data_IF_851678427446
#
_entry.id   IF_851678427446
#
_cell.length_a   1.000
_cell.length_b   1.000
_cell.length_c   1.000
_cell.angle_alpha   90.00
_cell.angle_beta   90.00
_cell.angle_gamma   90.00
#
_symmetry.space_group_name_H-M   'P 1'
#
loop_
_entity.id
_entity.type
_entity.pdbx_description
1 polymer ?
#
# COMPACT_ATOMS: atom_id res chain seq x y z
N UNK A 1 -16.22 0.77 12.56
CA UNK A 1 -16.99 1.50 11.59
C UNK A 1 -17.20 0.54 9.97
N UNK A 2 -17.92 1.27 9.27
CA UNK A 2 -18.25 0.69 7.74
C UNK A 2 -16.28 0.59 7.10
N UNK A 3 -15.76 1.39 7.35
CA UNK A 3 -14.32 1.30 6.96
C UNK A 3 -13.42 -0.35 7.25
N UNK A 4 -13.88 -0.65 8.44
CA UNK A 4 -13.20 -1.49 9.26
C UNK A 4 -11.54 -1.20 9.24
N UNK A 5 -10.97 -1.76 10.11
CA UNK A 5 -10.56 -1.81 10.62
C UNK A 5 -8.93 -2.30 10.01
N UNK A 6 -7.33 -1.78 10.21
CA UNK A 6 -6.35 -2.76 9.78
C UNK A 6 -6.14 -4.26 10.68
N UNK A 7 -6.10 -5.01 9.58
CA UNK A 7 -6.07 -6.51 10.47
C UNK A 7 -5.35 -7.55 9.73
N UNK A 8 -4.49 -8.35 10.71
CA UNK A 8 -3.52 -9.01 10.70
C UNK A 8 -4.23 -10.57 10.41
N UNK A 9 -4.44 -11.22 9.45
CA UNK A 9 -5.64 -12.10 9.43
C UNK A 9 -4.16 -13.72 9.74
N UNK A 10 -4.51 -14.87 9.19
CA UNK A 10 -4.23 -15.84 9.55
C UNK A 10 -2.47 -15.82 9.81
N UNK A 11 -1.86 -14.82 9.42
CA UNK A 11 -0.18 -15.12 10.41
C UNK A 11 -0.47 -14.66 11.63
N UNK A 12 -1.71 -14.37 12.00
CA UNK A 12 -1.26 -14.22 13.62
C UNK A 12 -1.34 -15.47 14.89
N UNK A 13 -2.21 -16.65 13.68
CA UNK A 13 -2.16 -17.65 14.69
C UNK A 13 -0.54 -18.22 14.67
N UNK A 14 -0.06 -18.54 13.43
CA UNK A 14 1.38 -18.55 14.25
C UNK A 14 2.13 -17.58 15.28
N UNK A 15 2.59 -17.98 16.39
CA UNK A 15 2.92 -17.11 17.06
C UNK A 15 4.44 -16.42 16.40
N UNK A 16 4.34 -15.56 15.78
CA UNK A 16 5.20 -14.66 15.11
C UNK A 16 6.16 -14.61 15.43
N UNK A 17 7.25 -15.50 15.22
CA UNK A 17 8.95 -15.89 15.41
C UNK A 17 9.20 -14.31 15.52
N UNK A 18 9.77 -14.26 16.78
CA UNK A 18 10.59 -12.72 17.28
C UNK A 18 11.45 -11.95 16.16
N UNK A 19 11.79 -13.06 15.22
CA UNK A 19 12.43 -12.49 13.95
C UNK A 19 12.31 -11.87 12.72
N UNK A 20 10.34 -12.00 12.88
CA UNK A 20 9.41 -11.21 11.67
C UNK A 20 8.77 -10.20 12.18
N UNK A 21 9.10 -8.72 11.77
CA UNK A 21 8.79 -8.13 12.16
C UNK A 21 7.59 -7.91 11.10
N UNK A 22 6.41 -7.09 11.16
CA UNK A 22 5.66 -6.65 10.43
C UNK A 22 5.85 -6.55 9.00
N UNK A 23 7.01 -5.58 8.90
CA UNK A 23 7.84 -4.79 7.51
C UNK A 23 8.65 -5.77 6.96
N UNK A 24 9.55 -7.19 7.52
CA UNK A 24 9.70 -8.31 7.29
C UNK A 24 8.87 -9.30 6.21
N UNK A 25 7.82 -8.95 6.78
CA UNK A 25 6.18 -10.08 6.21
C UNK A 25 6.12 -9.49 5.19
N UNK A 26 6.03 -8.35 4.90
CA UNK A 26 5.24 -7.49 3.87
C UNK A 26 6.26 -7.74 2.77
N UNK A 27 7.62 -7.84 3.13
CA UNK A 27 8.55 -7.84 2.30
C UNK A 27 8.43 -9.00 1.44
N UNK A 28 8.29 -10.54 2.51
CA UNK A 28 8.35 -11.34 1.95
C UNK A 28 6.57 -12.17 1.06
N UNK A 29 6.04 -11.20 1.14
CA UNK A 29 4.64 -11.48 0.62
C UNK A 29 4.58 -11.24 -0.87
N UNK A 30 3.74 -11.88 -1.52
CA UNK A 30 3.87 -12.58 -2.56
C UNK A 30 3.59 -11.40 -4.07
N UNK A 31 2.38 -10.69 -2.93
CA UNK A 31 2.13 -9.67 -3.86
C UNK A 31 1.14 -8.83 -3.35
N UNK A 32 0.52 -7.76 -3.66
CA UNK A 32 -0.30 -6.44 -2.66
C UNK A 32 -1.29 -6.27 -3.97
N UNK A 33 -2.29 -5.54 -3.14
CA UNK A 33 -3.45 -5.34 -4.29
C UNK A 33 -3.90 -3.76 -3.30
N UNK A 34 -4.73 -3.21 -4.04
CA UNK A 34 -5.38 -2.29 -3.37
C UNK A 34 -6.88 -1.66 -3.63
N UNK A 35 -8.02 -2.15 -3.18
CA UNK A 35 -9.41 -1.92 -3.15
C UNK A 35 -9.47 -0.52 -2.63
N UNK A 36 -10.03 0.14 -3.36
CA UNK A 36 -10.57 1.10 -3.52
C UNK A 36 -12.01 1.46 -2.84
N UNK A 37 -12.68 2.91 -2.46
CA UNK A 37 -14.00 3.03 -1.81
C UNK A 37 -15.07 2.72 -2.10
N UNK A 38 -14.83 2.19 -3.48
CA UNK A 38 -15.78 1.29 -4.30
C UNK A 38 -16.19 -0.54 -4.58
N UNK A 39 -15.46 -0.66 -3.61
CA UNK A 39 -14.71 -1.88 -3.85
C UNK A 39 -13.66 -2.77 -4.95
N UNK A 40 -13.26 -1.90 -6.05
CA UNK A 40 -12.99 -2.14 -7.44
C UNK A 40 -11.47 -2.31 -6.28
N UNK A 41 -11.03 -3.45 -7.22
CA UNK A 41 -9.81 -3.76 -6.12
C UNK A 41 -8.39 -4.07 -7.88
N UNK A 42 -7.57 -3.38 -7.64
CA UNK A 42 -6.45 -3.53 -8.70
C UNK A 42 -4.63 -3.80 -8.05
N UNK A 43 -4.14 -4.45 -8.67
CA UNK A 43 -2.99 -5.29 -8.54
C UNK A 43 -1.89 -4.27 -8.53
N UNK A 44 -0.89 -3.85 -7.65
CA UNK A 44 0.20 -3.61 -8.10
C UNK A 44 1.32 -4.31 -7.09
N UNK A 45 2.84 -3.63 -8.25
CA UNK A 45 3.96 -3.79 -7.67
C UNK A 45 4.21 -3.82 -6.15
N UNK A 46 4.80 -4.97 -5.32
CA UNK A 46 5.21 -4.72 -3.98
C UNK A 46 6.17 -3.70 -3.99
N UNK A 47 7.02 -3.37 -5.03
CA UNK A 47 7.96 -1.82 -4.89
C UNK A 47 7.27 -0.79 -4.86
N UNK A 48 5.68 -0.90 -5.43
CA UNK A 48 5.17 0.27 -4.49
C UNK A 48 4.32 0.57 -3.19
N UNK A 49 4.90 -0.33 -2.74
CA UNK A 49 5.13 -0.48 -1.21
C UNK A 49 5.72 0.98 -0.54
N UNK A 50 5.69 1.93 0.31
CA UNK A 50 6.60 2.72 1.05
C UNK A 50 6.57 2.56 2.11
N UNK A 51 5.50 1.57 2.87
CA UNK A 51 6.05 1.30 4.22
C UNK A 51 4.71 2.78 5.26
N UNK A 52 5.02 2.12 6.32
CA UNK A 52 4.11 2.90 7.52
C UNK A 52 4.87 4.11 8.38
N UNK A 53 4.34 5.52 8.65
CA UNK A 53 5.51 6.36 9.53
C UNK A 53 4.37 7.18 10.03
N UNK A 54 5.04 7.88 10.56
CA UNK A 54 4.03 9.07 11.76
C UNK A 54 4.39 10.28 10.87
N UNK A 55 2.93 11.11 10.94
CA UNK A 55 2.99 12.42 10.35
C UNK A 55 1.81 13.03 11.86
N UNK A 56 2.34 14.02 12.22
CA UNK A 56 1.45 14.79 13.44
C UNK A 56 0.82 14.25 14.17
N UNK A 57 1.77 12.91 14.31
CA UNK A 57 1.25 11.96 15.85
C UNK A 57 0.35 10.84 15.06
N UNK A 58 0.07 10.88 13.51
CA UNK A 58 -1.18 9.79 13.15
C UNK A 58 -0.01 8.76 12.71
N UNK A 59 -0.44 7.45 12.79
CA UNK A 59 0.17 6.41 11.89
C UNK A 59 -0.52 6.58 10.61
N UNK A 60 0.38 6.09 9.42
CA UNK A 60 0.20 6.19 8.34
C UNK A 60 0.86 5.34 7.10
N UNK A 61 0.60 5.56 5.83
CA UNK A 61 1.54 4.42 5.33
C UNK A 61 1.31 5.26 4.08
N UNK A 62 1.99 4.67 3.06
CA UNK A 62 2.71 5.26 1.89
C UNK A 62 2.57 3.81 0.93
N UNK A 63 2.05 4.27 -0.44
CA UNK A 63 2.03 3.80 -1.45
C UNK A 63 2.15 4.76 -2.73
N UNK A 64 2.90 4.00 -3.75
CA UNK A 64 2.75 4.87 -4.70
C UNK A 64 2.53 3.97 -6.08
N UNK A 65 1.94 4.85 -7.25
CA UNK A 65 1.52 4.27 -8.19
C UNK A 65 1.76 4.87 -9.60
N UNK A 66 2.23 4.33 -10.39
CA UNK A 66 2.39 4.89 -12.04
C UNK A 66 1.46 5.48 -12.24
N UNK A 67 2.01 6.59 -12.97
CA UNK A 67 0.51 7.36 -13.50
C UNK A 67 0.25 6.47 -14.74
N UNK A 68 1.25 5.54 -15.09
CA UNK A 68 0.76 5.09 -16.72
C UNK A 68 -0.70 3.87 -15.92
N UNK A 69 -0.81 3.93 -14.86
CA UNK A 69 -2.01 2.91 -14.20
C UNK A 69 -3.24 3.94 -14.23
N UNK A 70 -4.23 4.56 -15.25
CA UNK A 70 -4.58 5.90 -14.76
C UNK A 70 -5.87 5.38 -14.41
N UNK A 71 -6.77 3.65 -14.38
CA UNK A 71 -7.40 3.19 -13.66
C UNK A 71 -7.38 3.25 -12.19
N UNK A 72 -6.55 2.57 -11.71
CA UNK A 72 -5.61 3.25 -10.41
C UNK A 72 -5.77 4.32 -9.85
N UNK A 73 -5.02 5.00 -10.59
CA UNK A 73 -4.93 6.52 -9.88
C UNK A 73 -6.75 6.98 -10.28
N UNK A 74 -7.07 7.07 -11.14
CA UNK A 74 -8.73 7.46 -10.89
C UNK A 74 -9.14 7.18 -9.47
N UNK A 75 -9.47 5.64 -9.57
CA UNK A 75 -10.01 5.06 -8.40
C UNK A 75 -9.53 5.76 -7.21
N UNK A 76 -8.16 5.66 -7.07
CA UNK A 76 -7.72 6.15 -5.51
C UNK A 76 -8.00 7.80 -5.69
N UNK A 77 -8.24 8.50 -6.37
CA UNK A 77 -8.81 9.85 -6.77
C UNK A 77 -9.85 9.94 -6.39
N UNK A 78 -11.21 8.96 -6.62
CA UNK A 78 -12.41 9.01 -6.25
C UNK A 78 -12.78 8.39 -5.08
N UNK A 79 -11.79 7.99 -4.27
CA UNK A 79 -12.23 7.44 -2.80
C UNK A 79 -11.44 7.95 -2.14
N UNK A 80 -12.09 8.34 -0.75
CA UNK A 80 -11.14 9.11 0.17
C UNK A 80 -10.83 7.59 1.11
N UNK A 81 -11.23 6.55 1.26
CA UNK A 81 -10.72 4.98 1.93
C UNK A 81 -10.27 4.24 1.06
N UNK A 82 -9.30 3.31 1.00
CA UNK A 82 -9.41 2.51 0.52
C UNK A 82 -8.12 1.50 1.37
N UNK A 83 -7.81 -0.23 0.66
CA UNK A 83 -7.16 -0.76 1.40
C UNK A 83 -6.08 -1.27 0.85
N UNK A 84 -4.91 -1.80 1.69
CA UNK A 84 -3.98 -2.58 0.91
C UNK A 84 -3.94 -3.70 1.33
N UNK A 85 -4.19 -5.07 0.28
CA UNK A 85 -3.77 -6.31 1.22
C UNK A 85 -2.50 -6.65 0.88
N UNK A 86 -2.22 -8.01 1.62
CA UNK A 86 -0.55 -8.07 1.01
C UNK A 86 -1.08 -9.55 1.49
N UNK A 87 -0.95 -10.66 0.08
CA UNK A 87 -0.63 -12.34 0.21
C UNK A 87 0.15 -13.03 0.08
N UNK A 88 0.26 -14.12 1.01
CA UNK A 88 1.50 -14.89 0.58
C UNK A 88 1.38 -16.17 0.11
N UNK A 89 2.25 -16.84 -1.05
CA UNK A 89 2.18 -17.13 -2.47
C UNK A 89 1.30 -18.35 -1.69
N UNK A 90 0.73 -18.37 -2.78
CA UNK A 90 -0.20 -19.88 -2.92
C UNK A 90 -1.78 -19.55 -1.98
N UNK A 91 -2.03 -18.06 -0.84
CA UNK A 91 -2.91 -18.39 -0.69
C UNK A 91 -3.86 -17.26 -1.50
N UNK A 92 -5.03 -17.20 -1.51
CA UNK A 92 -5.86 -16.72 -2.14
C UNK A 92 -6.97 -15.40 -1.01
N UNK A 93 -6.32 -15.78 0.30
CA UNK A 93 -6.69 -14.89 1.35
C UNK A 93 -5.66 -13.56 1.72
N UNK A 94 -5.54 -12.66 1.90
CA UNK A 94 -4.94 -11.70 2.50
C UNK A 94 -4.21 -11.98 3.58
N UNK A 95 -2.96 -12.13 4.18
CA UNK A 95 -2.73 -12.31 5.46
C UNK A 95 -2.69 -10.70 6.32
N UNK A 96 -2.47 -9.59 5.98
CA UNK A 96 -2.49 -8.57 6.84
C UNK A 96 -3.54 -7.23 5.24
N UNK A 97 -4.55 -7.14 6.25
CA UNK A 97 -5.25 -5.50 5.16
C UNK A 97 -5.34 -4.04 6.14
N UNK A 98 -4.44 -3.46 5.54
CA UNK A 98 -4.26 -1.83 6.19
C UNK A 98 -5.34 -0.83 5.83
N UNK A 99 -6.08 -0.91 6.40
CA UNK A 99 -7.45 0.21 6.15
C UNK A 99 -6.50 1.47 6.34
N UNK A 100 -6.86 2.38 5.32
CA UNK A 100 -6.28 3.84 5.30
C UNK A 100 -7.44 4.81 5.12
N UNK A 101 -7.93 5.72 4.89
CA UNK A 101 -8.01 7.29 5.37
C UNK A 101 -7.08 8.12 4.51
N UNK A 102 -7.30 8.27 3.04
CA UNK A 102 -6.87 9.35 2.52
C UNK A 102 -6.99 10.65 2.89
N UNK A 103 -5.27 10.85 3.08
CA UNK A 103 -5.20 12.60 4.07
C UNK A 103 -4.04 13.20 2.51
N UNK A 104 -3.20 12.65 1.55
CA UNK A 104 -2.91 13.73 0.24
C UNK A 104 -2.55 12.55 -0.37
N UNK A 105 -2.41 13.11 -1.54
CA UNK A 105 -1.54 12.79 -2.75
C UNK A 105 -0.35 13.70 -3.22
N UNK A 106 0.63 13.34 -3.57
CA UNK A 106 1.97 14.01 -4.06
C UNK A 106 2.17 13.02 -5.62
N UNK A 107 2.65 14.03 -6.19
CA UNK A 107 3.41 13.86 -7.76
C UNK A 107 4.95 13.36 -7.34
N UNK A 108 5.39 12.30 -7.64
CA UNK A 108 6.46 12.21 -7.78
C UNK A 108 7.50 12.26 -9.25
N UNK A 109 8.25 12.72 -9.36
CA UNK A 109 8.46 13.20 -10.92
C UNK A 109 9.25 12.02 -11.28
N UNK A 110 9.43 11.80 -12.59
CA UNK A 110 10.35 10.90 -13.24
C UNK A 110 11.88 10.99 -12.93
N UNK A 111 12.20 12.47 -12.47
CA UNK A 111 13.39 12.82 -11.83
C UNK A 111 13.80 11.90 -10.98
N UNK A 112 12.84 12.71 -9.72
CA UNK A 112 12.70 12.36 -8.58
C UNK A 112 12.58 10.48 -8.25
N UNK A 113 11.89 9.90 -9.25
CA UNK A 113 12.13 8.37 -9.68
C UNK A 113 13.32 8.09 -9.46
N UNK A 114 13.64 8.27 -10.20
CA UNK A 114 15.02 8.21 -10.75
C UNK A 114 16.24 7.88 -9.91
N UNK A 115 16.26 8.96 -8.78
CA UNK A 115 16.98 9.19 -7.77
C UNK A 115 16.99 8.39 -7.35
N UNK A 116 15.89 7.80 -6.64
CA UNK A 116 15.37 6.70 -5.57
C UNK A 116 15.48 5.18 -5.99
N UNK A 117 15.42 4.80 -7.52
CA UNK A 117 15.25 3.56 -8.27
C UNK A 117 16.15 3.86 -9.45
N UNK A 118 17.46 3.37 -9.38
CA UNK A 118 18.29 3.36 -10.77
C UNK A 118 17.69 3.29 -11.97
N UNK A 119 17.00 1.85 -11.70
CA UNK A 119 16.51 1.40 -12.84
C UNK A 119 15.08 2.28 -14.05
N UNK A 120 14.73 3.29 -13.12
CA UNK A 120 13.81 4.66 -13.81
C UNK A 120 14.60 5.06 -14.33
N UNK A 121 14.01 5.53 -16.14
CA UNK A 121 15.28 6.11 -17.03
C UNK A 121 14.66 7.98 -16.86
N UNK A 122 14.20 8.34 -15.93
CA UNK A 122 13.49 8.95 -15.66
C UNK A 122 11.98 9.81 -16.41
N UNK A 123 11.78 8.48 -17.02
CA UNK A 123 10.73 8.87 -17.75
C UNK A 123 9.31 8.54 -17.14
N UNK A 124 9.30 7.68 -15.85
CA UNK A 124 8.14 6.86 -15.34
C UNK A 124 7.91 7.71 -13.96
N UNK A 125 6.80 8.18 -14.10
CA UNK A 125 7.00 9.71 -12.76
C UNK A 125 5.35 8.81 -11.82
N UNK A 126 4.92 9.00 -10.70
CA UNK A 126 4.07 8.09 -9.66
C UNK A 126 3.56 9.41 -9.18
N UNK A 127 2.48 8.64 -7.98
CA UNK A 127 1.92 9.55 -7.57
C UNK A 127 2.03 8.97 -6.17
N UNK A 128 2.22 9.40 -5.40
CA UNK A 128 2.19 9.10 -3.59
C UNK A 128 1.10 9.21 -3.18
N UNK A 129 0.64 8.26 -1.98
CA UNK A 129 -1.06 8.54 -1.56
C UNK A 129 -0.48 8.20 -0.48
N UNK A 130 -1.05 8.71 0.49
CA UNK A 130 -0.38 8.86 2.13
C UNK A 130 -1.96 8.90 2.77
N UNK A 131 -2.31 7.52 3.33
CA UNK A 131 -3.34 7.24 4.00
C UNK A 131 -3.36 6.98 5.31
N UNK A 132 -4.40 7.71 6.25
CA UNK A 132 -4.24 7.64 8.12
C UNK A 132 -4.12 5.81 7.71
N UNK A 133 -3.60 4.79 8.77
CA UNK A 133 -3.55 3.74 9.17
C UNK A 133 -5.14 3.96 10.18
N UNK A 134 -6.42 3.39 9.61
CA UNK A 134 -8.11 2.85 11.02
C UNK A 134 -7.44 1.98 11.48
N UNK A 135 -7.74 2.05 12.82
CA UNK A 135 -7.09 0.79 14.02
C UNK A 135 -8.50 0.35 14.36
#
# INVERSE_FOLDING_TARGET
GAEGNTEIKAANNATPSKEQSIDDQIKASSRMTITAGNDEQFEIGKECWGGFGQLFGKEVAFCVIDQAKSMGNMLMDQSDNYKISFYKQGNSEPWLIVNCKKLMKQTVTGEEAKKMNPSNDGQKAYNMYVGEVIK
#
